data_IF_983663035839
#
_entry.id   IF_983663035839
#
_cell.length_a   1.000
_cell.length_b   1.000
_cell.length_c   1.000
_cell.angle_alpha   90.00
_cell.angle_beta   90.00
_cell.angle_gamma   90.00
#
_symmetry.space_group_name_H-M   'P 1'
#
loop_
_entity.id
_entity.type
_entity.pdbx_description
1 polymer ?
#
# COMPACT_ATOMS: atom_id res chain seq x y z
N UNK A 1 1.74 20.02 -25.02
CA UNK A 1 1.51 18.61 -24.04
C UNK A 1 3.00 17.77 -23.96
N UNK A 2 2.71 17.70 -22.89
CA UNK A 2 4.83 17.16 -22.28
C UNK A 2 3.80 15.40 -22.44
N UNK A 3 4.38 14.48 -22.95
CA UNK A 3 4.16 13.15 -22.81
C UNK A 3 5.02 12.74 -21.45
N UNK A 4 3.85 12.12 -20.78
CA UNK A 4 4.79 11.15 -19.83
C UNK A 4 5.70 10.32 -20.39
N UNK A 5 6.56 10.54 -19.67
CA UNK A 5 8.06 9.17 -19.37
C UNK A 5 7.91 8.84 -18.67
N UNK A 6 8.00 7.64 -18.58
CA UNK A 6 7.86 6.69 -17.51
C UNK A 6 9.23 5.75 -17.24
N UNK A 7 10.40 6.47 -16.14
CA UNK A 7 11.05 5.98 -15.18
C UNK A 7 11.95 5.01 -16.01
N UNK A 8 13.51 5.84 -16.45
CA UNK A 8 14.58 5.36 -16.96
C UNK A 8 15.29 4.76 -15.41
N UNK A 9 14.87 3.36 -15.43
CA UNK A 9 15.75 2.74 -13.67
C UNK A 9 17.06 2.05 -14.66
N UNK A 10 18.25 2.88 -13.94
CA UNK A 10 18.98 2.40 -14.64
C UNK A 10 19.79 0.96 -13.43
N UNK A 11 19.89 0.09 -13.23
CA UNK A 11 20.56 -0.65 -12.24
C UNK A 11 21.70 -0.94 -12.88
N UNK A 12 22.89 -0.35 -12.42
CA UNK A 12 24.01 -1.05 -12.37
C UNK A 12 24.58 -1.92 -11.09
N UNK A 13 24.57 -3.34 -12.03
CA UNK A 13 25.29 -4.45 -10.79
C UNK A 13 25.04 -5.82 -11.47
N UNK A 14 26.63 -6.08 -12.15
CA UNK A 14 27.17 -6.73 -12.69
C UNK A 14 26.87 -8.20 -11.71
N UNK A 15 26.38 -8.84 -12.30
CA UNK A 15 26.24 -10.60 -11.33
C UNK A 15 25.26 -11.28 -12.39
N UNK A 16 26.21 -12.35 -12.47
CA UNK A 16 25.34 -13.34 -13.58
C UNK A 16 24.78 -14.59 -13.18
N UNK A 17 23.29 -14.00 -13.65
CA UNK A 17 21.91 -15.42 -13.13
C UNK A 17 21.34 -14.96 -14.13
N UNK A 18 21.28 -16.44 -15.20
CA UNK A 18 20.39 -17.06 -16.43
C UNK A 18 18.97 -16.67 -15.66
N UNK A 19 18.45 -15.34 -15.64
CA UNK A 19 16.80 -15.08 -15.90
C UNK A 19 16.56 -14.45 -17.05
N UNK A 20 15.32 -15.08 -17.79
CA UNK A 20 14.77 -14.78 -18.77
C UNK A 20 14.80 -13.23 -18.96
N UNK A 21 14.91 -12.60 -19.38
CA UNK A 21 14.74 -10.97 -19.45
C UNK A 21 13.38 -10.82 -19.62
N UNK A 22 12.58 -10.79 -18.79
CA UNK A 22 11.47 -10.61 -18.94
C UNK A 22 10.99 -8.88 -19.72
N UNK A 23 10.19 -8.86 -20.32
CA UNK A 23 10.39 -7.27 -20.71
C UNK A 23 9.24 -6.71 -19.53
N UNK A 24 9.84 -6.12 -18.70
CA UNK A 24 9.68 -5.76 -16.96
C UNK A 24 8.80 -4.40 -16.86
N UNK A 25 8.54 -3.70 -17.85
CA UNK A 25 7.61 -2.98 -18.31
C UNK A 25 6.02 -3.19 -18.48
N UNK A 26 6.14 -4.57 -19.59
CA UNK A 26 4.86 -5.09 -19.64
C UNK A 26 4.09 -5.82 -18.79
N UNK A 27 5.22 -6.80 -17.96
CA UNK A 27 4.38 -7.37 -16.69
C UNK A 27 4.15 -6.53 -15.27
N UNK A 28 4.72 -5.21 -15.33
CA UNK A 28 3.97 -4.51 -14.81
C UNK A 28 2.53 -3.89 -15.19
N UNK A 29 2.88 -3.46 -15.84
CA UNK A 29 1.68 -2.66 -16.35
C UNK A 29 0.32 -3.99 -16.43
N UNK A 30 0.36 -4.85 -16.94
CA UNK A 30 -0.56 -6.36 -16.48
C UNK A 30 -0.84 -6.60 -15.04
N UNK A 31 0.07 -6.58 -14.23
CA UNK A 31 0.39 -6.69 -12.94
C UNK A 31 -0.49 -5.41 -12.31
N UNK A 32 -0.63 -3.92 -12.56
CA UNK A 32 -0.80 -2.70 -12.24
C UNK A 32 -2.43 -3.00 -12.78
N UNK A 33 -2.89 -3.35 -13.90
CA UNK A 33 -4.38 -3.61 -14.06
C UNK A 33 -5.35 -4.64 -13.23
N UNK A 34 -4.28 -5.72 -13.08
CA UNK A 34 -4.82 -6.75 -12.07
C UNK A 34 -5.17 -6.55 -10.61
N UNK A 35 -3.78 -5.44 -10.16
CA UNK A 35 -4.25 -5.04 -8.68
C UNK A 35 -5.28 -3.73 -8.46
N UNK A 36 -5.46 -2.69 -9.54
CA UNK A 36 -6.65 -1.83 -9.97
C UNK A 36 -8.08 -2.62 -9.79
N UNK A 37 -8.18 -3.64 -10.60
CA UNK A 37 -8.87 -4.44 -10.50
C UNK A 37 -9.96 -4.60 -9.26
N UNK A 38 -8.68 -4.85 -7.96
CA UNK A 38 -9.27 -5.30 -7.00
C UNK A 38 -9.23 -3.83 -5.77
N UNK A 39 -8.83 -2.76 -6.10
CA UNK A 39 -9.03 -1.68 -5.62
C UNK A 39 -10.34 -0.96 -5.60
N UNK A 40 -10.98 -0.45 -4.38
CA UNK A 40 -12.25 0.37 -3.92
C UNK A 40 -11.96 1.36 -3.91
N UNK A 41 -12.42 2.39 -4.17
CA UNK A 41 -12.22 4.22 -3.06
C UNK A 41 -13.57 3.85 -2.29
N UNK A 42 -12.88 3.95 -0.90
CA UNK A 42 -14.07 4.52 0.24
C UNK A 42 -14.35 6.16 0.28
N UNK A 43 -15.28 6.81 0.19
CA UNK A 43 -15.43 7.97 -0.09
C UNK A 43 -15.57 8.37 1.47
N UNK A 44 -15.62 7.51 2.68
CA UNK A 44 -15.81 8.18 4.01
C UNK A 44 -14.44 8.08 4.73
N UNK A 45 -13.70 7.32 4.46
CA UNK A 45 -12.19 7.21 4.90
C UNK A 45 -10.92 7.53 4.02
N UNK A 46 -11.66 8.07 2.97
CA UNK A 46 -10.72 8.42 1.90
C UNK A 46 -9.75 7.14 1.53
N UNK A 47 -10.00 6.06 2.05
CA UNK A 47 -9.25 4.72 1.50
C UNK A 47 -9.26 4.57 -0.12
N UNK A 48 -8.20 4.04 -0.13
CA UNK A 48 -8.39 2.75 -1.86
C UNK A 48 -8.28 1.57 -0.71
N UNK A 49 -9.44 0.56 -0.57
CA UNK A 49 -9.74 -0.48 0.02
C UNK A 49 -9.22 -1.64 -1.19
N UNK A 50 -7.92 -2.93 -0.54
CA UNK A 50 -8.24 -3.65 -1.21
C UNK A 50 -9.70 -4.84 -0.93
N UNK A 51 -9.99 -5.22 -1.94
CA UNK A 51 -11.16 -6.23 -2.21
C UNK A 51 -10.88 -7.18 -2.71
N UNK A 52 -9.46 -7.68 -2.80
CA UNK A 52 -8.75 -9.49 -3.49
C UNK A 52 -9.27 -10.36 -2.39
N UNK A 53 -8.33 -11.30 -2.67
CA UNK A 53 -7.69 -11.98 -1.94
C UNK A 53 -7.51 -11.52 -0.68
N UNK A 54 -7.22 -12.32 0.94
CA UNK A 54 -6.50 -12.10 2.00
C UNK A 54 -5.92 -12.68 2.35
N UNK A 55 -5.10 -13.22 3.39
CA UNK A 55 -4.30 -13.32 4.46
C UNK A 55 -4.31 -12.77 5.64
N UNK A 56 -4.05 -13.78 6.69
CA UNK A 56 -3.65 -13.62 8.17
C UNK A 56 -2.29 -14.38 8.29
N UNK A 57 -1.61 -13.37 9.19
CA UNK A 57 -0.36 -14.46 9.91
C UNK A 57 -0.51 -15.31 10.71
N UNK A 58 0.30 -16.35 10.79
CA UNK A 58 0.46 -17.07 11.81
C UNK A 58 0.59 -15.90 13.03
N UNK A 59 -0.19 -16.26 13.93
CA UNK A 59 -0.21 -15.74 15.44
C UNK A 59 -0.88 -14.13 15.34
N UNK A 60 -1.27 -13.50 14.25
CA UNK A 60 -1.82 -12.71 13.62
C UNK A 60 -3.23 -12.23 13.74
N UNK A 61 -4.18 -11.56 14.71
CA UNK A 61 -5.72 -11.30 14.48
C UNK A 61 -5.98 -10.52 13.56
N UNK A 62 -4.85 -9.57 12.17
CA UNK A 62 -5.17 -8.64 11.39
C UNK A 62 -4.94 -9.08 10.38
N UNK A 63 -6.21 -9.15 9.17
CA UNK A 63 -6.57 -9.66 7.89
C UNK A 63 -5.81 -7.84 7.12
N UNK A 64 -4.62 -9.05 6.09
CA UNK A 64 -3.76 -7.76 5.17
C UNK A 64 -4.70 -8.74 3.50
N UNK A 65 -4.24 -8.00 2.83
CA UNK A 65 -4.69 -8.22 0.90
C UNK A 65 -3.35 -8.84 1.17
N UNK A 66 -3.66 -10.04 -0.16
CA UNK A 66 -2.35 -10.49 -0.74
C UNK A 66 -2.83 -10.71 -1.92
N UNK A 67 -1.59 -10.39 -2.59
CA UNK A 67 -1.40 -10.15 -4.37
C UNK A 67 -0.27 -10.92 -4.50
N UNK A 68 -0.10 -11.70 -5.48
CA UNK A 68 0.37 -12.42 -6.67
C UNK A 68 1.26 -11.68 -7.51
N UNK A 69 2.38 -11.50 -7.60
CA UNK A 69 3.34 -10.76 -8.57
C UNK A 69 4.78 -11.09 -8.66
N UNK A 70 5.11 -11.73 -9.64
CA UNK A 70 6.40 -12.44 -10.07
C UNK A 70 6.89 -13.65 -9.10
N UNK A 71 5.94 -14.57 -9.27
CA UNK A 71 5.83 -15.88 -9.31
C UNK A 71 5.84 -15.98 -7.74
N UNK A 72 5.61 -15.12 -6.84
CA UNK A 72 5.50 -15.08 -5.07
C UNK A 72 4.31 -14.14 -4.69
N UNK A 73 3.72 -14.14 -3.39
CA UNK A 73 2.97 -13.70 -3.01
C UNK A 73 3.49 -12.36 -1.92
N UNK A 74 2.92 -11.19 -2.68
CA UNK A 74 2.83 -10.44 -2.09
C UNK A 74 1.40 -9.65 -1.06
N UNK A 75 2.12 -8.99 0.16
CA UNK A 75 1.10 -8.42 0.96
C UNK A 75 1.17 -7.03 0.04
N UNK A 76 -0.62 -7.09 -0.11
CA UNK A 76 -1.03 -5.96 -1.21
C UNK A 76 -0.93 -4.52 -0.69
N UNK A 77 -0.84 -3.99 0.35
CA UNK A 77 -0.27 -2.95 0.81
C UNK A 77 1.17 -2.73 0.62
N UNK A 78 1.94 -4.22 0.73
CA UNK A 78 3.67 -3.84 0.29
C UNK A 78 3.60 -3.89 -1.08
N UNK A 79 3.20 -4.45 -1.71
CA UNK A 79 2.98 -4.24 -3.23
C UNK A 79 2.43 -3.05 -3.80
N UNK A 80 1.51 -1.98 -3.40
CA UNK A 80 0.85 -1.25 -3.57
C UNK A 80 2.63 -0.07 -3.50
N UNK A 81 2.86 0.28 -2.20
CA UNK A 81 4.13 0.82 -1.52
C UNK A 81 5.67 1.02 -2.63
N UNK A 82 5.82 -0.49 -2.78
CA UNK A 82 6.50 -0.26 -3.84
C UNK A 82 6.58 -0.07 -5.48
N UNK A 83 5.41 -0.16 -6.07
CA UNK A 83 5.52 -0.02 -7.44
C UNK A 83 4.55 0.77 -7.75
N UNK A 84 3.60 1.35 -6.67
CA UNK A 84 2.56 2.34 -7.16
C UNK A 84 3.25 3.69 -6.61
N UNK A 85 3.77 3.75 -5.09
CA UNK A 85 4.50 5.14 -3.86
C UNK A 85 5.83 5.31 -4.63
N UNK A 86 6.49 4.03 -5.22
CA UNK A 86 7.98 3.85 -5.06
C UNK A 86 8.32 3.86 -4.01
N UNK A 87 8.22 3.88 -2.90
CA UNK A 87 8.81 3.74 -1.29
C UNK A 87 9.58 2.22 -1.17
N UNK A 88 10.75 2.44 -0.84
CA UNK A 88 11.82 1.72 -0.30
C UNK A 88 11.13 0.90 0.98
N UNK A 89 10.75 -0.66 0.06
CA UNK A 89 10.09 -1.36 1.17
C UNK A 89 11.17 -2.55 2.09
N UNK A 90 12.45 -2.35 1.35
CA UNK A 90 13.64 -3.57 1.88
C UNK A 90 14.22 -3.08 3.40
N UNK A 91 14.32 -4.27 4.15
CA UNK A 91 14.01 -3.77 5.16
C UNK A 91 13.46 -2.95 6.59
N UNK A 92 12.14 -2.26 5.62
CA UNK A 92 11.65 -1.57 6.23
C UNK A 92 10.12 -2.15 6.59
N UNK A 93 9.13 -1.46 7.66
CA UNK A 93 7.41 -1.72 7.34
C UNK A 93 7.01 -0.96 7.14
N UNK A 94 6.07 -1.31 6.08
CA UNK A 94 4.88 -0.56 5.55
C UNK A 94 4.21 0.03 6.30
N UNK A 95 3.68 0.61 7.12
CA UNK A 95 2.91 1.43 7.85
C UNK A 95 1.80 1.55 7.22
N UNK A 96 0.69 1.69 7.81
CA UNK A 96 -0.92 2.19 7.56
C UNK A 96 -0.74 3.77 7.99
N UNK A 97 -0.62 4.85 7.64
CA UNK A 97 -1.20 6.23 8.52
C UNK A 97 -2.54 6.41 7.74
N UNK A 98 -3.25 5.60 7.17
CA UNK A 98 -4.69 5.69 6.52
C UNK A 98 -5.29 6.29 7.87
N UNK A 99 -6.10 7.40 8.18
CA UNK A 99 -7.38 7.38 9.51
C UNK A 99 -8.19 6.83 10.00
N UNK A 100 -8.28 6.75 11.12
CA UNK A 100 -9.51 5.64 11.85
C UNK A 100 -10.13 5.10 11.28
N UNK A 101 -10.14 3.57 11.55
CA UNK A 101 -11.84 2.68 11.39
C UNK A 101 -12.11 2.98 12.65
N UNK A 102 -13.49 2.27 12.33
CA UNK A 102 -14.53 2.40 13.37
C UNK A 102 -14.04 1.38 14.49
N UNK A 103 -13.06 0.73 14.62
CA UNK A 103 -12.33 0.25 15.37
C UNK A 103 -11.21 0.51 16.50
N UNK A 104 -10.99 2.04 15.84
CA UNK A 104 -9.77 2.67 16.28
C UNK A 104 -8.42 2.69 16.11
N UNK A 105 -8.22 1.91 14.73
CA UNK A 105 -7.04 0.71 14.04
C UNK A 105 -7.06 1.51 12.70
N UNK A 106 -5.58 1.54 12.08
CA UNK A 106 -5.61 1.89 10.80
C UNK A 106 -6.54 0.84 9.76
N UNK A 107 -7.02 0.94 8.49
CA UNK A 107 -7.54 0.03 7.99
C UNK A 107 -6.25 -1.11 7.13
N UNK A 108 -6.09 -1.96 7.55
CA UNK A 108 -5.44 -2.88 7.22
C UNK A 108 -5.45 -3.04 5.48
N UNK A 109 -6.44 -3.60 5.30
CA UNK A 109 -6.57 -3.82 3.59
C UNK A 109 -6.44 -2.44 2.69
N UNK A 110 -6.30 -0.54 3.14
CA UNK A 110 -5.91 0.09 2.83
C UNK A 110 -4.54 -0.20 1.78
N UNK A 111 -4.80 0.38 0.58
CA UNK A 111 -3.29 0.49 -0.04
C UNK A 111 -2.82 2.02 -0.88
N UNK A 112 -3.48 2.88 -0.43
CA UNK A 112 -2.93 4.31 -0.48
C UNK A 112 -2.60 4.65 0.58
N UNK A 113 -2.75 4.67 2.19
CA UNK A 113 -2.09 5.92 2.92
C UNK A 113 -0.95 4.70 3.57
N UNK A 114 0.26 5.04 2.86
CA UNK A 114 0.97 4.15 3.60
C UNK A 114 2.64 4.76 3.53
N UNK A 115 3.42 4.30 4.89
CA UNK A 115 5.02 4.79 4.86
C UNK A 115 5.99 4.20 4.79
N UNK A 116 7.03 3.61 4.42
CA UNK A 116 7.89 2.68 4.54
C UNK A 116 8.66 3.80 6.42
N UNK A 117 8.36 2.54 7.02
CA UNK A 117 9.03 3.32 8.60
C UNK A 117 10.13 1.69 8.91
N UNK A 118 10.89 2.30 10.09
CA UNK A 118 11.34 1.36 10.72
C UNK A 118 10.59 0.86 11.99
N UNK A 119 10.52 0.07 12.50
CA UNK A 119 9.45 -0.84 13.45
C UNK A 119 9.18 0.62 14.77
N UNK A 120 10.46 0.71 14.87
CA UNK A 120 10.44 2.11 16.25
C UNK A 120 9.57 3.28 15.75
N UNK A 121 9.50 3.68 14.48
CA UNK A 121 8.57 5.11 14.09
C UNK A 121 7.37 4.54 13.69
N UNK A 122 7.14 3.37 13.04
CA UNK A 122 5.64 2.77 13.10
C UNK A 122 4.59 2.76 14.25
N UNK A 123 6.05 2.35 15.77
CA UNK A 123 5.12 2.40 16.68
C UNK A 123 5.29 3.59 17.28
N UNK A 124 5.78 4.43 17.27
CA UNK A 124 5.67 5.82 17.63
C UNK A 124 4.77 6.78 17.07
N UNK A 125 4.64 6.63 15.67
CA UNK A 125 3.28 7.02 14.66
C UNK A 125 2.05 6.43 15.32
N UNK A 126 2.17 5.23 15.57
CA UNK A 126 0.65 4.75 16.29
C UNK A 126 0.64 5.14 17.57
N UNK A 127 1.19 5.23 18.22
CA UNK A 127 1.31 5.79 19.55
C UNK A 127 1.38 7.82 19.61
N UNK A 128 1.35 8.02 19.26
CA UNK A 128 0.97 8.98 18.61
C UNK A 128 -0.33 9.71 18.29
N UNK A 129 -0.52 8.71 17.02
CA UNK A 129 -2.13 8.80 16.19
C UNK A 129 -3.31 8.61 17.04
N UNK A 130 -2.78 6.90 17.60
CA UNK A 130 -3.94 5.91 18.29
C UNK A 130 -4.06 6.25 20.14
N UNK A 131 -2.82 7.26 20.49
CA UNK A 131 -2.60 7.06 21.85
C UNK A 131 -1.96 5.41 22.26
N UNK A 132 -2.02 4.93 23.57
CA UNK A 132 -1.38 3.73 24.06
C UNK A 132 -2.56 2.58 23.48
N UNK A 133 -1.78 1.36 23.06
CA UNK A 133 -3.13 0.23 22.50
C UNK A 133 -3.74 0.50 23.85
N UNK A 134 -4.08 0.27 25.30
CA UNK A 134 -4.87 0.47 26.75
C UNK A 134 -5.64 1.36 26.26
N UNK A 135 -5.83 2.57 25.64
CA UNK A 135 -6.50 3.71 25.21
C UNK A 135 -7.19 3.50 24.11
N UNK A 136 -6.79 2.82 23.53
CA UNK A 136 -7.60 2.85 21.87
C UNK A 136 -8.98 2.53 21.73
N UNK A 137 -9.77 3.88 22.17
CA UNK A 137 -11.36 4.20 21.96
C UNK A 137 -11.95 3.64 20.62
N UNK A 138 -12.96 2.48 20.38
CA UNK A 138 -13.78 2.15 19.30
C UNK A 138 -14.79 3.44 18.63
N UNK A 139 -14.46 4.23 19.03
CA UNK A 139 -15.68 5.11 18.65
C UNK A 139 -15.53 6.01 17.70
N UNK A 140 -14.26 6.44 16.93
CA UNK A 140 -13.74 7.89 16.01
C UNK A 140 -14.08 7.09 14.87
N UNK A 141 -15.26 7.70 14.18
CA UNK A 141 -15.15 7.44 12.44
C UNK A 141 -14.17 8.68 12.10
N UNK A 142 -12.77 8.28 11.06
CA UNK A 142 -12.75 9.27 10.48
C UNK A 142 -13.55 9.41 9.25
N UNK A 143 -13.59 10.89 9.08
CA UNK A 143 -14.51 11.79 7.62
C UNK A 143 -13.11 12.75 7.63
N UNK A 144 -12.65 12.09 6.30
CA UNK A 144 -11.94 13.24 5.60
C UNK A 144 -12.65 14.24 4.97
N UNK A 145 -12.28 15.52 4.66
CA UNK A 145 -12.75 16.62 4.45
C UNK A 145 -12.53 16.16 2.43
N UNK A 146 -13.31 16.55 1.67
CA UNK A 146 -13.38 16.14 0.62
C UNK A 146 -11.84 16.71 -0.47
N UNK A 147 -11.23 17.96 0.13
CA UNK A 147 -10.02 18.50 -0.48
C UNK A 147 -9.06 17.51 -0.09
N UNK A 148 -9.36 16.85 1.44
CA UNK A 148 -8.08 15.84 1.98
C UNK A 148 -7.66 14.61 1.65
N UNK A 149 -8.89 14.29 0.63
CA UNK A 149 -8.94 12.98 0.42
C UNK A 149 -7.70 12.44 -0.51
N UNK A 150 -6.98 11.51 0.29
CA UNK A 150 -5.84 10.91 -0.57
C UNK A 150 -5.66 10.24 -1.14
N UNK A 151 -6.89 9.85 -1.84
CA UNK A 151 -6.98 9.69 -3.24
C UNK A 151 -6.06 9.86 -4.45
N UNK A 152 -6.10 10.73 -4.54
CA UNK A 152 -5.00 11.27 -5.37
C UNK A 152 -4.07 11.17 -6.39
N UNK A 153 -3.05 10.21 -5.77
CA UNK A 153 -2.19 9.50 -6.58
C UNK A 153 -2.70 8.47 -7.30
N UNK A 154 -3.94 7.46 -6.71
CA UNK A 154 -4.10 6.42 -7.85
C UNK A 154 -5.14 6.99 -8.93
N UNK A 155 -5.89 8.19 -8.60
CA UNK A 155 -6.78 8.91 -9.50
C UNK A 155 -5.70 9.55 -10.60
N UNK A 156 -4.56 10.03 -10.04
CA UNK A 156 -3.65 11.18 -10.98
C UNK A 156 -3.08 9.95 -11.81
N UNK A 157 -2.84 8.94 -11.29
CA UNK A 157 -2.07 7.67 -11.93
C UNK A 157 -3.02 6.74 -13.17
N UNK A 158 -4.29 6.95 -13.17
CA UNK A 158 -5.52 6.78 -14.02
C UNK A 158 -5.78 5.38 -13.16
N UNK A 159 -5.63 4.69 -11.45
CA UNK A 159 -5.70 3.23 -11.40
C UNK A 159 -7.26 3.53 -10.68
N UNK A 160 -8.09 4.70 -10.43
CA UNK A 160 -9.63 4.96 -9.71
C UNK A 160 -10.16 5.93 -11.26
#
# INVERSE_FOLDING_TARGET
MALYDPLEWSIRGEGTSRFVARDDNHDIARALERFRAKCRFDPRTGCVVWTGGTTRGRGNTATYGSFWYDGRRWFAHRWAAAFIHGLDVDGLQVGHNCPFTADGHPNTLCVQHLAGQTQAENLAEAVERLGPPAHRQSRFKCEQAADTRQQWLFVEIGLL
#
